data_IF_550477279483
#
_entry.id   IF_550477279483
#
_cell.length_a   1.000
_cell.length_b   1.000
_cell.length_c   1.000
_cell.angle_alpha   90.00
_cell.angle_beta   90.00
_cell.angle_gamma   90.00
#
_symmetry.space_group_name_H-M   'P 1'
#
loop_
_entity.id
_entity.type
_entity.pdbx_description
1 polymer ?
#
# COMPACT_ATOMS: atom_id res chain seq x y z
N UNK A 1 -15.71 27.28 3.01
CA UNK A 1 -15.20 27.09 4.35
C UNK A 1 -15.23 25.86 4.83
N UNK A 2 -14.49 25.24 5.67
CA UNK A 2 -13.96 23.80 5.45
C UNK A 2 -15.52 23.41 6.76
N UNK A 3 -16.01 22.21 6.73
CA UNK A 3 -16.18 21.64 8.16
C UNK A 3 -15.69 21.76 9.38
N UNK A 4 -15.88 22.70 10.50
CA UNK A 4 -15.48 23.01 11.51
C UNK A 4 -16.19 21.74 12.68
N UNK A 5 -15.33 21.04 13.47
CA UNK A 5 -16.30 20.15 14.17
C UNK A 5 -17.25 19.74 14.47
N UNK A 6 -18.70 19.52 15.08
CA UNK A 6 -19.55 18.78 14.59
C UNK A 6 -20.40 19.11 13.48
N UNK A 7 -20.60 20.31 13.00
CA UNK A 7 -21.11 21.18 12.35
C UNK A 7 -20.62 21.00 10.95
N UNK A 8 -21.77 20.49 10.04
CA UNK A 8 -21.29 20.32 8.51
C UNK A 8 -23.03 20.93 7.34
N UNK A 9 -22.41 22.45 7.69
CA UNK A 9 -23.81 23.25 7.27
C UNK A 9 -24.04 23.29 5.91
N UNK A 10 -22.84 22.90 4.82
CA UNK A 10 -23.13 22.96 3.67
C UNK A 10 -22.61 21.34 2.98
N UNK A 11 -23.21 20.25 3.87
CA UNK A 11 -23.35 18.63 3.86
C UNK A 11 -21.84 18.34 3.26
N UNK A 12 -20.82 19.10 3.35
CA UNK A 12 -19.13 18.52 2.49
C UNK A 12 -18.72 17.50 2.86
N UNK A 13 -19.28 16.63 4.32
CA UNK A 13 -18.50 15.82 4.43
C UNK A 13 -19.19 14.87 3.62
N UNK A 14 -21.05 14.71 3.80
CA UNK A 14 -21.92 13.64 3.24
C UNK A 14 -21.56 13.84 1.79
N UNK A 15 -21.28 15.00 1.09
CA UNK A 15 -21.12 14.78 -0.28
C UNK A 15 -19.54 14.44 -0.83
N UNK A 16 -18.76 14.38 0.30
CA UNK A 16 -17.32 13.92 -0.28
C UNK A 16 -17.62 11.96 -0.01
N UNK A 17 -18.32 11.60 1.17
CA UNK A 17 -18.50 10.62 1.69
C UNK A 17 -19.62 9.50 0.23
N UNK A 18 -20.35 10.57 -0.43
CA UNK A 18 -21.49 10.08 -1.57
C UNK A 18 -20.37 9.84 -2.95
N UNK A 19 -19.41 10.86 -2.94
CA UNK A 19 -18.20 10.93 -4.44
C UNK A 19 -17.23 9.16 -3.74
N UNK A 20 -17.19 9.23 -2.85
CA UNK A 20 -15.71 8.02 -2.47
C UNK A 20 -16.73 6.49 -2.63
N UNK A 21 -18.42 6.78 -2.07
CA UNK A 21 -19.32 5.71 -2.65
C UNK A 21 -19.40 5.47 -3.94
N UNK A 22 -19.66 6.56 -4.96
CA UNK A 22 -19.81 6.26 -6.10
C UNK A 22 -18.95 5.66 -6.89
N UNK A 23 -17.61 5.85 -6.40
CA UNK A 23 -16.39 5.27 -7.42
C UNK A 23 -16.44 4.15 -7.34
N UNK A 24 -16.10 3.56 -5.60
CA UNK A 24 -16.43 2.24 -5.04
C UNK A 24 -16.88 1.44 -5.48
N UNK A 25 -18.56 2.05 -5.53
CA UNK A 25 -19.60 1.09 -6.32
C UNK A 25 -19.16 0.93 -7.61
N UNK A 26 -19.07 1.63 -8.29
CA UNK A 26 -18.73 1.33 -10.02
C UNK A 26 -17.61 1.31 -10.18
N UNK A 27 -16.49 0.53 -9.23
CA UNK A 27 -15.66 0.01 -9.58
C UNK A 27 -14.51 0.16 -10.58
N UNK A 28 -13.82 1.56 -10.75
CA UNK A 28 -13.32 2.48 -11.41
C UNK A 28 -12.69 3.48 -11.01
N UNK A 29 -11.22 3.58 -11.39
CA UNK A 29 -10.63 4.66 -10.70
C UNK A 29 -10.98 5.72 -12.14
N UNK A 30 -11.15 6.58 -11.37
CA UNK A 30 -11.23 8.12 -11.75
C UNK A 30 -10.11 8.86 -11.42
N UNK A 31 -9.35 9.91 -12.48
CA UNK A 31 -8.71 10.76 -12.35
C UNK A 31 -8.88 12.16 -11.63
N UNK A 32 -9.44 12.06 -9.88
CA UNK A 32 -10.33 13.15 -9.27
C UNK A 32 -9.23 14.44 -9.36
N UNK A 33 -8.30 14.24 -9.46
CA UNK A 33 -7.33 15.41 -9.77
C UNK A 33 -7.46 16.25 -10.83
N UNK A 34 -7.95 15.77 -11.99
CA UNK A 34 -8.44 16.07 -13.30
C UNK A 34 -9.99 16.79 -12.89
N UNK A 35 -10.92 15.92 -12.52
CA UNK A 35 -11.98 16.64 -12.04
C UNK A 35 -11.95 17.67 -11.14
N UNK A 36 -10.98 17.49 -10.50
CA UNK A 36 -11.09 19.01 -9.42
C UNK A 36 -10.72 20.13 -10.21
N UNK A 37 -9.44 20.04 -11.41
CA UNK A 37 -9.27 21.10 -11.98
C UNK A 37 -10.32 21.44 -13.08
N UNK A 38 -10.51 20.33 -13.28
CA UNK A 38 -11.75 21.29 -14.33
C UNK A 38 -13.03 21.71 -14.09
N UNK A 39 -13.74 21.24 -12.74
CA UNK A 39 -14.68 21.84 -11.68
C UNK A 39 -13.83 23.18 -11.12
N UNK A 40 -12.66 23.43 -11.02
CA UNK A 40 -12.33 25.02 -11.06
C UNK A 40 -12.14 25.32 -11.94
N UNK A 41 -11.67 25.34 -13.34
CA UNK A 41 -12.24 26.28 -14.36
C UNK A 41 -13.51 26.84 -14.55
N UNK A 42 -14.81 25.81 -13.97
CA UNK A 42 -15.79 26.20 -14.67
C UNK A 42 -16.28 27.44 -13.22
N UNK A 43 -16.00 27.11 -12.41
CA UNK A 43 -16.45 28.18 -11.69
C UNK A 43 -15.48 29.70 -11.92
N UNK A 44 -14.55 29.59 -12.33
CA UNK A 44 -13.32 31.09 -12.69
C UNK A 44 -14.50 31.64 -14.17
N UNK A 45 -14.85 30.32 -15.23
CA UNK A 45 -15.20 31.22 -16.36
C UNK A 45 -17.23 31.57 -15.75
N UNK A 46 -17.42 30.80 -14.74
CA UNK A 46 -18.41 31.51 -14.39
C UNK A 46 -18.31 32.91 -13.23
N UNK A 47 -17.43 33.35 -13.09
CA UNK A 47 -16.67 34.76 -12.42
C UNK A 47 -15.97 34.77 -11.14
N UNK A 48 -16.42 33.58 -11.00
CA UNK A 48 -15.71 33.12 -8.96
C UNK A 48 -14.69 33.18 -8.98
N UNK A 49 -13.91 33.90 -7.92
CA UNK A 49 -12.44 34.01 -7.82
C UNK A 49 -12.05 33.46 -6.44
N UNK A 50 -11.02 32.16 -6.78
CA UNK A 50 -10.47 31.13 -5.56
C UNK A 50 -9.77 32.10 -4.96
N UNK A 51 -9.97 32.38 -3.35
CA UNK A 51 -9.10 33.32 -2.39
C UNK A 51 -8.10 31.99 -2.05
N UNK A 52 -8.56 30.79 -1.72
CA UNK A 52 -7.93 29.89 -1.35
C UNK A 52 -6.19 29.14 -2.36
N UNK A 53 -4.93 30.00 -2.41
CA UNK A 53 -4.04 29.60 -3.08
C UNK A 53 -4.02 27.85 -3.02
N UNK A 54 -4.18 27.05 -1.56
CA UNK A 54 -3.74 25.81 -1.65
C UNK A 54 -5.15 24.85 -1.88
N UNK A 55 -6.40 25.45 -2.36
CA UNK A 55 -7.56 24.51 -2.65
C UNK A 55 -7.27 22.81 -2.58
N UNK A 56 -6.74 23.04 -4.17
CA UNK A 56 -6.57 21.41 -4.32
C UNK A 56 -5.58 20.23 -3.22
N UNK A 57 -4.63 21.20 -2.71
CA UNK A 57 -4.20 20.75 -1.41
C UNK A 57 -4.98 20.26 -0.21
N UNK A 58 -6.24 21.46 -0.21
CA UNK A 58 -7.47 20.85 1.15
C UNK A 58 -8.18 20.34 0.61
N UNK A 59 -8.76 19.66 -0.59
CA UNK A 59 -9.38 18.96 -1.00
C UNK A 59 -9.11 17.77 -1.06
N UNK A 60 -7.58 17.18 -1.55
CA UNK A 60 -7.33 16.02 -1.27
C UNK A 60 -7.08 15.80 0.20
N UNK A 61 -6.66 16.62 1.44
CA UNK A 61 -6.41 15.86 2.68
C UNK A 61 -8.13 15.98 3.35
N UNK A 62 -9.11 16.39 2.82
CA UNK A 62 -10.23 16.16 3.37
C UNK A 62 -10.73 15.02 2.53
N UNK A 63 -10.83 14.58 1.09
CA UNK A 63 -11.56 13.24 0.46
C UNK A 63 -10.76 12.04 1.67
N UNK A 64 -9.24 12.42 1.35
CA UNK A 64 -8.49 11.48 2.38
C UNK A 64 -8.42 11.09 4.02
N UNK A 65 -9.07 12.47 4.64
CA UNK A 65 -9.91 11.93 5.75
C UNK A 65 -11.36 11.58 5.52
N UNK A 66 -11.96 11.58 4.59
CA UNK A 66 -13.21 11.10 4.47
C UNK A 66 -13.00 9.88 3.81
N UNK A 67 -12.16 9.06 3.26
CA UNK A 67 -11.70 7.85 2.54
C UNK A 67 -11.12 7.29 3.92
N UNK A 68 -10.70 7.43 4.67
CA UNK A 68 -10.11 6.95 5.82
C UNK A 68 -11.62 6.22 6.83
N UNK A 69 -11.98 7.96 7.33
CA UNK A 69 -13.20 7.13 7.74
C UNK A 69 -14.34 6.46 7.07
N UNK A 70 -14.69 6.12 5.79
CA UNK A 70 -15.26 5.06 4.79
C UNK A 70 -14.46 3.94 5.01
N UNK A 71 -13.21 3.64 4.77
CA UNK A 71 -12.78 2.22 5.29
C UNK A 71 -13.72 1.86 6.33
N UNK A 72 -13.21 2.83 7.59
CA UNK A 72 -13.43 2.46 8.84
C UNK A 72 -15.29 1.84 9.55
N UNK A 73 -15.64 2.95 8.80
CA UNK A 73 -17.22 2.26 8.38
C UNK A 73 -17.38 0.54 7.60
N UNK A 74 -16.25 0.70 6.97
CA UNK A 74 -16.54 -0.93 6.72
C UNK A 74 -15.36 -1.67 7.41
N UNK A 75 -15.44 -1.79 8.06
CA UNK A 75 -14.65 -2.56 9.20
C UNK A 75 -13.61 -3.14 9.03
N UNK A 76 -12.60 -2.15 8.35
CA UNK A 76 -11.03 -2.71 7.80
C UNK A 76 -10.55 -2.21 9.13
N UNK A 77 -9.61 -2.99 9.81
CA UNK A 77 -8.77 -2.93 10.75
C UNK A 77 -8.02 -1.70 10.68
N UNK A 78 -7.55 -0.99 11.79
CA UNK A 78 -6.90 0.55 11.81
C UNK A 78 -5.32 0.33 11.20
N UNK A 79 -4.40 -0.34 11.67
CA UNK A 79 -3.38 -1.15 10.57
C UNK A 79 -2.76 -0.76 9.12
N UNK A 80 -3.74 -1.52 8.88
CA UNK A 80 -4.13 -1.53 7.12
C UNK A 80 -4.67 -0.39 6.59
N UNK A 81 -6.05 0.66 7.38
CA UNK A 81 -6.04 1.55 7.06
C UNK A 81 -5.03 2.78 6.70
N UNK A 82 -3.82 2.87 8.11
CA UNK A 82 -3.07 3.65 7.87
C UNK A 82 -2.09 3.43 6.85
N UNK A 83 -1.53 2.36 6.74
CA UNK A 83 -1.03 1.52 5.58
C UNK A 83 -1.19 2.01 4.48
N UNK A 84 -2.29 1.61 3.90
CA UNK A 84 -3.14 2.52 2.76
C UNK A 84 -3.06 3.96 2.82
N UNK A 85 -3.25 4.78 3.77
CA UNK A 85 -3.37 6.09 3.72
C UNK A 85 -2.15 6.46 3.53
N UNK A 86 -1.12 5.97 4.26
CA UNK A 86 0.38 6.69 4.27
C UNK A 86 1.01 7.20 2.72
N UNK A 87 0.34 5.91 1.51
CA UNK A 87 0.60 5.92 0.45
C UNK A 87 -0.23 6.35 -0.84
N UNK A 88 -1.58 6.87 -0.35
CA UNK A 88 -2.56 7.19 -0.98
C UNK A 88 -2.97 7.96 -2.13
N UNK A 89 -3.06 7.92 -2.98
CA UNK A 89 -3.68 8.70 -4.01
C UNK A 89 -4.82 8.67 -4.49
N UNK A 90 -5.74 10.06 -4.08
CA UNK A 90 -7.07 10.52 -4.94
C UNK A 90 -7.88 9.21 -6.63
N UNK A 91 -6.58 9.10 -7.84
CA UNK A 91 -7.07 8.60 -8.35
C UNK A 91 -6.45 7.09 -8.84
N UNK A 92 -6.39 6.87 -7.36
CA UNK A 92 -6.43 5.43 -7.48
C UNK A 92 -7.16 4.82 -6.38
N UNK A 93 -8.23 5.98 -5.84
CA UNK A 93 -9.29 5.69 -4.66
C UNK A 93 -10.07 4.01 -4.70
N UNK A 94 -10.36 3.52 -5.54
CA UNK A 94 -11.16 2.26 -6.11
C UNK A 94 -10.00 1.38 -5.54
N UNK A 95 -9.01 1.68 -6.35
CA UNK A 95 -7.87 0.29 -6.38
C UNK A 95 -6.93 0.21 -4.76
N UNK A 96 -6.95 1.09 -3.65
CA UNK A 96 -6.31 1.53 -3.22
C UNK A 96 -7.55 1.06 -1.94
N UNK A 97 -9.35 0.59 -2.06
CA UNK A 97 -9.89 0.50 -1.37
C UNK A 97 -10.16 -1.19 -1.53
N UNK A 98 -9.78 -2.08 -2.52
CA UNK A 98 -9.59 -3.13 -2.95
C UNK A 98 -8.43 -3.64 -2.37
N UNK A 99 -7.13 -2.71 -2.52
CA UNK A 99 -6.02 -3.55 -1.30
C UNK A 99 -6.42 -3.70 -0.20
N UNK A 100 -7.10 -2.74 0.40
CA UNK A 100 -7.03 -2.47 2.05
C UNK A 100 -8.00 -3.45 2.01
N UNK A 101 -9.25 -4.04 1.31
CA UNK A 101 -10.26 -5.27 2.03
C UNK A 101 -9.82 -6.34 1.37
N UNK A 102 -9.15 -6.72 0.55
CA UNK A 102 -8.15 -7.89 0.47
C UNK A 102 -6.92 -8.12 1.78
N UNK A 103 -6.34 -7.17 2.17
CA UNK A 103 -5.16 -7.46 3.38
C UNK A 103 -6.20 -7.67 4.25
N UNK A 104 -7.35 -6.91 4.62
CA UNK A 104 -8.46 -7.21 5.96
C UNK A 104 -9.18 -8.69 5.64
N UNK A 105 -9.12 -9.33 4.96
CA UNK A 105 -9.47 -10.60 4.30
C UNK A 105 -7.97 -11.74 4.99
N UNK A 106 -7.14 -11.35 4.55
CA UNK A 106 -6.28 -12.33 4.63
C UNK A 106 -5.18 -11.91 5.71
N UNK A 107 -5.60 -11.06 6.27
CA UNK A 107 -4.73 -10.92 7.74
C UNK A 107 -4.81 -11.88 8.80
N UNK A 108 -5.93 -12.41 8.89
CA UNK A 108 -6.23 -13.47 9.85
C UNK A 108 -5.78 -15.07 9.06
N UNK A 109 -5.93 -14.90 7.71
CA UNK A 109 -5.46 -16.16 7.33
C UNK A 109 -3.81 -16.72 7.67
N UNK A 110 -4.30 -18.18 6.94
CA UNK A 110 -2.50 -18.61 7.08
C UNK A 110 -1.97 -17.77 6.46
N UNK A 111 -1.75 -17.55 4.84
CA UNK A 111 -1.32 -16.63 4.16
C UNK A 111 -0.89 -15.43 4.56
N UNK A 112 -2.11 -14.66 5.80
CA UNK A 112 -1.18 -13.32 6.18
C UNK A 112 -0.53 -13.41 7.39
N UNK A 113 -0.61 -14.79 8.12
CA UNK A 113 0.46 -14.77 9.05
C UNK A 113 1.95 -15.40 8.25
N UNK A 114 1.61 -15.93 7.38
CA UNK A 114 2.76 -16.31 6.64
C UNK A 114 3.46 -15.13 6.02
N UNK A 115 2.92 -14.02 5.52
CA UNK A 115 3.79 -13.33 5.08
C UNK A 115 4.34 -12.60 6.26
N UNK A 116 3.49 -11.76 7.40
CA UNK A 116 4.02 -11.20 8.57
C UNK A 116 4.90 -11.52 9.31
N UNK A 117 4.85 -13.18 9.60
CA UNK A 117 6.26 -13.64 10.38
C UNK A 117 7.43 -13.88 9.37
N UNK A 118 7.39 -13.76 8.26
CA UNK A 118 8.45 -13.88 6.78
C UNK A 118 9.24 -12.50 6.89
N UNK A 119 8.26 -11.59 7.08
CA UNK A 119 8.43 -10.05 6.68
C UNK A 119 9.29 -10.03 8.32
N UNK A 120 8.85 -10.26 9.62
CA UNK A 120 9.46 -9.78 10.84
C UNK A 120 10.80 -10.89 10.87
N UNK A 121 10.83 -11.83 10.53
CA UNK A 121 11.59 -12.68 10.77
C UNK A 121 13.26 -12.04 9.93
N UNK A 122 13.10 -11.60 8.50
CA UNK A 122 13.81 -10.88 7.62
C UNK A 122 14.61 -9.78 8.03
N UNK A 123 13.08 -8.62 8.94
CA UNK A 123 13.51 -7.57 9.06
C UNK A 123 14.27 -7.29 10.20
N UNK A 124 14.10 -7.87 11.23
CA UNK A 124 15.01 -8.47 12.40
C UNK A 124 16.48 -8.47 12.19
N UNK A 125 16.78 -10.13 11.66
CA UNK A 125 17.99 -10.44 11.02
C UNK A 125 19.04 -8.77 10.51
N UNK A 126 17.92 -8.52 9.54
CA UNK A 126 18.52 -7.10 8.77
C UNK A 126 18.76 -5.72 9.68
N UNK A 127 18.00 -5.43 10.52
CA UNK A 127 18.14 -4.40 11.45
C UNK A 127 19.10 -4.86 12.14
N UNK A 128 19.29 -6.39 12.69
CA UNK A 128 20.15 -6.25 13.77
C UNK A 128 21.74 -5.93 13.07
N UNK A 129 21.82 -6.62 11.72
CA UNK A 129 22.88 -6.42 11.24
C UNK A 129 23.22 -5.14 10.67
N UNK A 130 22.61 -4.49 10.44
CA UNK A 130 22.97 -2.89 9.41
C UNK A 130 22.85 -2.16 11.25
N UNK A 131 22.50 -2.52 12.32
CA UNK A 131 22.31 -1.68 13.57
C UNK A 131 24.46 -2.09 14.19
N UNK A 132 24.97 -3.02 13.91
CA UNK A 132 26.36 -3.68 14.01
C UNK A 132 27.40 -3.25 12.93
N UNK A 133 26.78 -2.96 11.70
CA UNK A 133 28.14 -3.26 10.53
C UNK A 133 27.65 -1.80 9.75
N UNK A 134 28.51 -1.37 9.31
CA UNK A 134 28.44 -0.25 7.91
C UNK A 134 28.13 -0.80 6.82
N UNK A 135 27.57 -1.88 6.67
CA UNK A 135 27.44 -2.71 5.72
C UNK A 135 26.42 -1.86 4.60
N UNK A 136 26.82 -1.63 3.28
CA UNK A 136 25.88 -1.12 2.29
C UNK A 136 25.14 -2.34 1.53
N UNK A 137 23.76 -2.35 1.76
CA UNK A 137 22.86 -3.41 1.19
C UNK A 137 23.26 -3.00 -0.22
N UNK A 138 23.67 -3.56 -0.77
CA UNK A 138 23.73 -3.75 -2.60
C UNK A 138 22.66 -4.64 -2.94
N UNK A 139 21.97 -3.92 -4.27
CA UNK A 139 20.58 -4.55 -4.78
C UNK A 139 21.18 -6.07 -5.89
N UNK A 140 22.58 -6.28 -5.78
CA UNK A 140 23.09 -6.94 -6.62
C UNK A 140 23.18 -8.47 -6.03
N UNK A 141 23.13 -9.70 -6.48
CA UNK A 141 23.43 -10.62 -5.78
C UNK A 141 24.14 -11.60 -6.16
N UNK A 142 25.35 -11.95 -6.48
CA UNK A 142 26.24 -12.87 -7.06
C UNK A 142 25.75 -14.53 -6.43
N UNK A 143 25.08 -14.83 -7.61
CA UNK A 143 25.07 -16.71 -7.21
C UNK A 143 26.19 -17.83 -7.55
N UNK A 144 27.12 -17.05 -7.64
CA UNK A 144 28.33 -17.58 -7.88
C UNK A 144 29.27 -18.04 -6.59
N UNK A 145 28.85 -16.77 -5.28
CA UNK A 145 29.06 -17.22 -4.22
C UNK A 145 28.23 -18.43 -3.17
N UNK A 146 27.33 -18.79 -3.77
CA UNK A 146 26.33 -20.02 -3.04
C UNK A 146 26.89 -20.83 -2.93
N UNK A 147 26.88 -21.29 -1.04
CA UNK A 147 27.57 -22.34 -0.78
C UNK A 147 26.60 -23.80 -0.80
N UNK A 148 25.36 -23.22 -0.62
CA UNK A 148 24.14 -24.17 -0.17
C UNK A 148 22.94 -24.04 -0.90
N UNK A 149 22.22 -25.25 -1.20
CA UNK A 149 20.84 -25.20 -1.63
C UNK A 149 19.68 -24.46 -0.92
N UNK A 150 20.18 -24.04 0.09
CA UNK A 150 18.79 -23.10 1.04
C UNK A 150 18.74 -21.78 0.20
N UNK A 151 20.65 -21.06 0.42
CA UNK A 151 20.72 -20.15 -0.33
C UNK A 151 20.20 -19.92 -1.67
N UNK A 152 20.03 -21.31 -2.58
CA UNK A 152 20.00 -21.36 -4.15
C UNK A 152 18.64 -21.14 -4.63
N UNK A 153 17.44 -22.27 -3.47
CA UNK A 153 16.41 -22.02 -3.54
C UNK A 153 15.82 -20.38 -3.25
N UNK A 154 16.02 -19.87 -1.98
CA UNK A 154 15.52 -18.58 -1.45
C UNK A 154 15.78 -17.68 -3.08
N UNK A 155 17.00 -17.49 -3.64
CA UNK A 155 16.95 -16.69 -4.43
C UNK A 155 16.40 -17.17 -5.69
N UNK A 156 15.79 -18.58 -6.32
CA UNK A 156 15.09 -19.01 -7.13
C UNK A 156 13.84 -18.23 -6.70
N UNK A 157 13.04 -18.35 -5.55
CA UNK A 157 12.00 -18.12 -5.36
C UNK A 157 11.85 -16.60 -5.05
N UNK A 158 12.78 -15.86 -4.94
CA UNK A 158 12.56 -14.18 -4.67
C UNK A 158 13.07 -13.92 -6.12
N UNK A 159 13.68 -14.70 -7.17
CA UNK A 159 13.47 -14.23 -8.29
C UNK A 159 12.17 -14.48 -9.45
N UNK A 160 11.58 -15.58 -9.00
CA UNK A 160 10.19 -16.05 -9.36
C UNK A 160 9.32 -14.73 -9.04
N UNK A 161 8.74 -14.04 -7.78
CA UNK A 161 8.55 -12.86 -7.06
C UNK A 161 8.27 -11.84 -7.64
N UNK A 162 9.81 -11.68 -8.24
CA UNK A 162 10.58 -10.26 -8.61
C UNK A 162 9.49 -10.38 -10.19
N UNK A 163 9.70 -11.42 -11.08
CA UNK A 163 9.12 -11.89 -11.85
C UNK A 163 7.51 -11.29 -12.21
N UNK A 164 7.43 -11.63 -11.20
CA UNK A 164 5.59 -12.09 -10.87
C UNK A 164 5.42 -10.42 -11.17
N UNK A 165 5.71 -9.35 -10.21
CA UNK A 165 6.01 -8.83 -9.89
C UNK A 165 6.12 -7.71 -11.12
N UNK A 166 6.72 -7.55 -11.63
CA UNK A 166 7.43 -6.96 -12.70
C UNK A 166 6.53 -7.06 -14.38
N UNK A 167 5.82 -7.98 -14.39
CA UNK A 167 4.69 -8.11 -14.88
C UNK A 167 3.25 -7.71 -14.88
N UNK A 168 3.29 -7.69 -13.99
CA UNK A 168 1.89 -7.32 -13.52
C UNK A 168 1.34 -5.74 -13.85
N UNK A 169 0.24 -5.43 -14.12
CA UNK A 169 -0.21 -3.92 -13.34
C UNK A 169 -0.32 -3.89 -12.52
N UNK A 170 0.16 -2.34 -11.90
CA UNK A 170 0.13 -2.53 -9.78
C UNK A 170 -1.38 -3.21 -9.57
N UNK A 171 -2.50 -2.40 -10.03
CA UNK A 171 -3.98 -2.50 -10.05
C UNK A 171 -4.83 -3.98 -10.03
N UNK A 172 -4.16 -5.13 -10.70
CA UNK A 172 -4.75 -6.63 -11.11
C UNK A 172 -4.83 -7.74 -10.30
N UNK A 173 -5.58 -8.11 -9.71
CA UNK A 173 -5.28 -9.05 -8.67
C UNK A 173 -4.53 -9.59 -7.37
N UNK A 174 -4.78 -7.99 -6.70
CA UNK A 174 -4.02 -8.17 -5.76
C UNK A 174 -3.84 -9.20 -4.78
N UNK A 175 -4.90 -10.00 -4.33
CA UNK A 175 -5.26 -11.19 -3.80
C UNK A 175 -4.07 -12.56 -3.90
N UNK A 176 -4.04 -12.47 -5.66
CA UNK A 176 -2.93 -13.63 -5.54
C UNK A 176 -1.56 -13.02 -5.56
N UNK A 177 -0.96 -11.87 -5.74
CA UNK A 177 -0.11 -11.09 -5.22
C UNK A 177 0.35 -11.45 -3.74
N UNK A 178 -0.56 -11.50 -2.96
CA UNK A 178 -0.26 -11.42 -1.19
C UNK A 178 -0.15 -13.08 -1.62
N UNK A 179 -0.72 -14.14 -2.08
CA UNK A 179 -0.54 -15.48 -1.92
C UNK A 179 0.86 -15.81 -2.39
N UNK A 180 1.39 -15.23 -3.26
CA UNK A 180 2.68 -15.55 -3.95
C UNK A 180 3.68 -14.97 -3.20
N UNK A 181 3.57 -14.00 -2.37
CA UNK A 181 4.13 -13.43 -1.12
C UNK A 181 4.59 -14.41 0.18
N UNK A 182 2.91 -15.29 0.28
CA UNK A 182 2.74 -16.27 1.53
C UNK A 182 3.60 -17.07 1.18
N UNK A 183 3.93 -17.78 -0.42
CA UNK A 183 4.45 -19.14 -0.78
C UNK A 183 6.05 -19.04 -0.29
N UNK A 184 6.64 -17.54 -0.50
CA UNK A 184 7.80 -17.56 0.19
C UNK A 184 7.88 -17.68 1.04
N UNK A 185 7.48 -18.48 2.33
CA UNK A 185 7.66 -18.66 3.99
C UNK A 185 8.54 -19.91 4.00
N UNK A 186 8.35 -20.77 3.28
CA UNK A 186 9.15 -22.30 3.46
C UNK A 186 10.70 -21.72 3.20
N UNK A 187 11.26 -21.44 1.89
CA UNK A 187 12.39 -20.63 1.58
C UNK A 187 12.83 -19.97 2.76
N UNK A 188 12.23 -18.93 3.42
CA UNK A 188 12.93 -17.75 4.05
C UNK A 188 12.97 -18.81 5.18
N UNK A 189 12.17 -19.41 5.78
CA UNK A 189 12.92 -19.99 7.04
C UNK A 189 13.47 -20.90 7.11
N UNK A 190 13.55 -21.78 5.78
CA UNK A 190 15.10 -23.02 5.34
C UNK A 190 16.42 -22.24 5.61
N UNK A 191 16.44 -20.98 4.61
CA UNK A 191 17.38 -20.43 4.52
C UNK A 191 17.85 -19.95 5.85
N UNK A 192 17.07 -19.13 6.94
CA UNK A 192 17.50 -18.58 8.14
C UNK A 192 18.08 -19.57 9.51
N UNK A 193 17.48 -20.73 8.99
CA UNK A 193 18.03 -21.97 9.78
C UNK A 193 18.77 -22.53 9.68
N UNK A 194 19.12 -22.88 8.63
CA UNK A 194 20.63 -23.73 8.01
C UNK A 194 21.56 -22.28 7.56
N UNK A 195 21.39 -21.34 7.49
CA UNK A 195 22.24 -20.51 6.93
C UNK A 195 22.97 -19.48 7.86
N UNK A 196 24.05 -19.20 8.01
CA UNK A 196 24.35 -18.50 8.75
C UNK A 196 24.84 -17.14 8.16
N UNK A 197 24.27 -16.04 8.66
CA UNK A 197 24.07 -15.05 7.69
C UNK A 197 25.49 -14.05 8.07
N UNK A 198 26.27 -14.09 8.93
CA UNK A 198 27.76 -13.55 9.34
C UNK A 198 28.56 -14.45 9.46
N UNK A 199 29.20 -14.98 8.51
CA UNK A 199 30.55 -15.96 8.26
C UNK A 199 31.50 -14.53 8.34
N UNK A 200 32.71 -14.08 8.81
CA UNK A 200 33.48 -13.88 8.49
C UNK A 200 34.43 -14.24 7.62
N UNK A 201 34.65 -13.95 6.13
CA UNK A 201 35.60 -14.68 5.43
C UNK A 201 36.78 -14.22 5.08
#
# INVERSE_FOLDING_TARGET
QKPTSSKDPFALRRLALGIIKIIIENKKNFKISDLLSYSSSLYKDQGHNFTNVDLQKDLHTFLKDRFRYYMKEKQIRFDIIEAIISSFSLNKLFSSFEKANSLNKIIHDQAGLDITSSYKRASNILNSELGNSKIEITNTTDPGIFKTDFEKNLYKKINEIKKYYSNINNDENFEQSLSILADAKKEIFEFFDNVKVNEEN
#
